data_IF_905871878483
#
_entry.id   IF_905871878483
#
_cell.length_a   1.000
_cell.length_b   1.000
_cell.length_c   1.000
_cell.angle_alpha   90.00
_cell.angle_beta   90.00
_cell.angle_gamma   90.00
#
_symmetry.space_group_name_H-M   'P 1'
#
loop_
_entity.id
_entity.type
_entity.pdbx_description
1 polymer ?
#
# COMPACT_ATOMS: atom_id res chain seq x y z
N UNK A 1 1.72 11.94 26.52
CA UNK A 1 0.74 12.31 25.24
C UNK A 1 -0.10 10.91 24.43
N UNK A 2 -0.72 10.60 24.85
CA UNK A 2 -1.54 8.85 24.52
C UNK A 2 -2.34 9.52 23.36
N UNK A 3 -1.65 8.79 22.11
CA UNK A 3 -2.74 9.20 21.14
C UNK A 3 -4.00 8.50 21.34
N UNK A 4 -4.72 9.60 20.92
CA UNK A 4 -6.07 9.51 20.98
C UNK A 4 -6.71 8.20 20.08
N UNK A 5 -7.69 7.62 20.61
CA UNK A 5 -8.39 6.33 20.43
C UNK A 5 -8.68 6.94 18.61
N UNK A 6 -9.36 7.56 18.55
CA UNK A 6 -9.73 7.98 16.82
C UNK A 6 -8.60 8.27 16.24
N UNK A 7 -7.18 8.72 16.74
CA UNK A 7 -6.02 8.56 15.42
C UNK A 7 -6.04 7.14 14.98
N UNK A 8 -6.17 6.33 15.86
CA UNK A 8 -5.61 4.71 15.38
C UNK A 8 -6.52 4.30 14.71
N UNK A 9 -7.90 4.50 15.08
CA UNK A 9 -8.66 4.34 13.80
C UNK A 9 -8.67 4.85 12.88
N UNK A 10 -8.27 5.94 12.43
CA UNK A 10 -8.25 6.80 11.16
C UNK A 10 -6.94 6.29 10.27
N UNK A 11 -5.62 5.72 11.32
CA UNK A 11 -4.32 5.56 10.99
C UNK A 11 -4.93 4.27 9.89
N UNK A 12 -5.75 3.10 10.90
CA UNK A 12 -6.24 1.58 10.66
C UNK A 12 -6.85 1.99 9.02
N UNK A 13 -7.74 2.74 9.27
CA UNK A 13 -8.70 2.83 7.98
C UNK A 13 -7.72 3.55 6.77
N UNK A 14 -6.85 4.34 7.11
CA UNK A 14 -5.84 5.10 5.52
C UNK A 14 -5.05 3.51 5.40
N UNK A 15 -4.37 3.09 5.89
CA UNK A 15 -3.83 1.25 5.84
C UNK A 15 -4.35 0.31 5.19
N UNK A 16 -6.06 0.23 5.55
CA UNK A 16 -6.20 -0.71 4.99
C UNK A 16 -6.90 -0.09 3.74
N UNK A 17 -7.00 1.51 3.15
CA UNK A 17 -8.01 2.09 2.08
C UNK A 17 -6.34 1.74 1.00
N UNK A 18 -5.50 1.80 1.72
CA UNK A 18 -3.67 2.07 1.14
C UNK A 18 -3.71 0.00 0.35
N UNK A 19 -3.43 -0.86 1.23
CA UNK A 19 -3.83 -1.57 0.95
C UNK A 19 -4.51 -2.52 0.19
N UNK A 20 -6.06 -1.85 -0.45
CA UNK A 20 -6.96 -1.87 -0.90
C UNK A 20 -6.26 -1.67 -2.50
N UNK A 21 -6.00 -0.38 -2.33
CA UNK A 21 -5.43 0.32 -3.54
C UNK A 21 -3.94 -0.63 -4.29
N UNK A 22 -3.34 -0.97 -3.67
CA UNK A 22 -2.03 -1.84 -3.20
C UNK A 22 -2.55 -2.95 -4.14
N UNK A 23 -3.38 -3.69 -3.92
CA UNK A 23 -4.13 -5.00 -4.66
C UNK A 23 -5.01 -4.98 -5.67
N UNK A 24 -5.44 -3.76 -5.85
CA UNK A 24 -6.02 -3.23 -7.32
C UNK A 24 -4.91 -2.72 -8.36
N UNK A 25 -4.12 -2.77 -7.90
CA UNK A 25 -2.51 -2.27 -8.60
C UNK A 25 -1.84 -3.51 -9.37
N UNK A 26 -1.89 -4.79 -7.95
CA UNK A 26 -1.37 -5.87 -8.51
C UNK A 26 -2.34 -6.59 -9.48
N UNK A 27 -3.83 -6.65 -9.06
CA UNK A 27 -4.25 -7.17 -10.14
C UNK A 27 -4.36 -6.79 -11.33
N UNK A 28 -4.11 -5.62 -11.70
CA UNK A 28 -4.04 -4.89 -13.08
C UNK A 28 -2.39 -5.09 -13.60
N UNK A 29 -1.58 -5.71 -12.83
CA UNK A 29 0.19 -5.73 -13.20
C UNK A 29 -0.12 -7.28 -13.46
N UNK A 30 -1.16 -8.22 -12.95
CA UNK A 30 -1.31 -9.73 -13.48
C UNK A 30 -1.89 -9.20 -14.87
N UNK A 31 -3.30 -9.04 -14.81
CA UNK A 31 -3.97 -8.82 -15.94
C UNK A 31 -2.95 -8.02 -17.36
N UNK A 32 -2.26 -6.96 -17.10
CA UNK A 32 -1.35 -6.47 -18.18
C UNK A 32 0.24 -7.73 -18.22
N UNK A 33 0.29 -8.60 -17.29
CA UNK A 33 1.46 -9.44 -17.49
C UNK A 33 0.80 -10.88 -18.53
N UNK A 34 -0.37 -11.26 -18.08
CA UNK A 34 -1.22 -12.54 -19.24
C UNK A 34 -1.71 -12.12 -20.36
N UNK A 35 -1.46 -10.17 -21.04
CA UNK A 35 -1.60 -9.80 -22.09
C UNK A 35 -0.58 -10.05 -22.80
N UNK A 36 -0.96 -10.81 -24.39
CA UNK A 36 0.20 -11.21 -25.36
C UNK A 36 1.28 -9.83 -25.84
N UNK A 37 0.37 -8.85 -25.96
CA UNK A 37 0.84 -7.68 -26.29
C UNK A 37 1.74 -6.38 -24.79
N UNK A 38 1.87 -7.04 -23.76
CA UNK A 38 2.20 -6.36 -22.66
C UNK A 38 3.22 -5.19 -22.95
N UNK A 39 2.09 -3.94 -22.32
CA UNK A 39 3.26 -2.32 -22.00
C UNK A 39 4.27 -2.91 -20.96
N UNK A 40 5.83 -3.41 -20.78
CA UNK A 40 6.69 -3.26 -20.42
C UNK A 40 6.48 -2.13 -19.32
N UNK A 41 6.35 -1.23 -19.96
CA UNK A 41 6.57 0.35 -19.41
C UNK A 41 5.61 0.27 -18.29
N UNK A 42 4.69 0.55 -18.83
CA UNK A 42 3.31 0.48 -17.75
C UNK A 42 3.41 -0.26 -16.88
N UNK A 43 3.38 -1.29 -16.78
CA UNK A 43 3.96 -2.63 -15.93
C UNK A 43 5.42 -2.22 -14.87
N UNK A 44 5.89 -1.17 -15.65
CA UNK A 44 7.38 -0.51 -14.79
C UNK A 44 6.72 0.36 -13.85
N UNK A 45 5.89 1.27 -14.53
CA UNK A 45 5.27 2.23 -13.47
C UNK A 45 4.64 1.61 -12.82
N UNK A 46 3.37 1.00 -13.28
CA UNK A 46 2.31 0.26 -11.78
C UNK A 46 3.38 -0.20 -10.46
N UNK A 47 4.36 -0.98 -11.42
CA UNK A 47 5.11 -1.55 -9.34
C UNK A 47 5.71 -0.86 -8.91
N UNK A 48 6.31 0.18 -9.87
CA UNK A 48 6.49 1.52 -8.97
C UNK A 48 5.73 2.33 -8.31
N UNK A 49 4.51 2.34 -8.93
CA UNK A 49 3.52 2.64 -7.83
C UNK A 49 3.23 1.46 -6.37
N UNK A 50 3.30 0.72 -6.82
CA UNK A 50 2.94 -0.64 -5.47
C UNK A 50 4.15 -0.41 -4.68
N UNK A 51 5.30 -0.24 -4.98
CA UNK A 51 6.32 0.21 -4.49
C UNK A 51 5.95 1.13 -3.43
N UNK A 52 5.49 2.57 -3.51
CA UNK A 52 5.58 3.57 -3.02
C UNK A 52 4.32 3.51 -2.33
N UNK A 53 3.11 2.50 -2.58
CA UNK A 53 2.06 2.64 -1.75
C UNK A 53 2.42 1.75 -0.11
N UNK A 54 3.46 0.52 -1.10
CA UNK A 54 4.09 -0.59 0.24
C UNK A 54 4.81 0.61 1.30
N UNK A 55 6.06 1.50 0.73
CA UNK A 55 6.55 2.61 1.62
C UNK A 55 5.65 3.59 2.65
N UNK A 56 4.36 4.02 1.61
CA UNK A 56 3.55 4.67 2.91
C UNK A 56 2.46 3.58 4.04
N UNK A 57 2.23 2.39 3.31
CA UNK A 57 2.03 1.46 4.25
C UNK A 57 2.91 1.25 4.99
N UNK A 58 4.11 1.25 5.55
CA UNK A 58 5.58 0.80 6.09
C UNK A 58 5.24 2.15 7.13
N UNK A 59 5.38 3.35 6.80
CA UNK A 59 5.81 4.58 7.48
C UNK A 59 4.11 4.67 8.39
N UNK A 60 2.72 4.24 8.05
CA UNK A 60 1.89 4.71 8.80
C UNK A 60 1.88 3.49 9.68
N UNK A 61 2.26 1.97 9.67
CA UNK A 61 2.63 1.20 10.45
C UNK A 61 3.82 1.41 11.43
N UNK A 62 4.80 1.99 11.18
CA UNK A 62 5.52 2.51 11.49
C UNK A 62 5.22 3.46 13.18
N UNK A 63 4.43 4.24 12.38
CA UNK A 63 3.77 5.65 13.56
C UNK A 63 2.79 4.67 14.45
N UNK A 64 1.83 3.53 13.66
CA UNK A 64 0.95 2.56 15.01
C UNK A 64 1.97 1.45 15.65
N UNK A 65 3.21 1.01 15.07
CA UNK A 65 4.09 0.28 15.82
C UNK A 65 5.08 0.33 16.73
N UNK A 66 5.28 1.95 17.11
CA UNK A 66 6.13 2.37 18.40
C UNK A 66 5.76 1.25 19.65
N UNK A 67 4.31 1.02 19.32
CA UNK A 67 3.78 -0.15 20.87
C UNK A 67 3.71 -1.38 20.54
N UNK A 68 3.93 -1.64 19.20
CA UNK A 68 4.44 -3.11 18.68
C UNK A 68 5.74 -3.88 18.91
N UNK A 69 7.02 -2.88 18.69
CA UNK A 69 8.05 -3.89 19.23
C UNK A 69 9.21 -3.20 20.00
N UNK A 70 8.39 -3.49 21.28
CA UNK A 70 8.72 -3.06 22.53
C UNK A 70 9.22 -4.24 23.12
#
# INVERSE_FOLDING_TARGET
>A
MGVDPETFVALHHKLDALKKKHNELDARIDELLQQPNRDDLAIHRLKREKLSLKDQMAKIEAEMVPDIIA
#
